data_IF_281906775428
#
_entry.id   IF_281906775428
#
_cell.length_a   1.000
_cell.length_b   1.000
_cell.length_c   1.000
_cell.angle_alpha   90.00
_cell.angle_beta   90.00
_cell.angle_gamma   90.00
#
_symmetry.space_group_name_H-M   'P 1'
#
loop_
_entity.id
_entity.type
_entity.pdbx_description
1 polymer ?
#
# COMPACT_ATOMS: atom_id res chain seq x y z
N UNK A 1 -16.60 -20.45 40.41
CA UNK A 1 -16.76 -18.80 40.00
C UNK A 1 -15.69 -18.41 39.51
N UNK A 2 -14.12 -19.47 40.26
CA UNK A 2 -13.05 -19.18 39.42
C UNK A 2 -12.54 -19.43 38.10
N UNK A 3 -13.20 -20.66 37.25
CA UNK A 3 -12.84 -20.40 36.13
C UNK A 3 -13.39 -20.01 34.98
N UNK A 4 -14.16 -19.65 34.93
CA UNK A 4 -14.96 -18.40 34.79
C UNK A 4 -13.54 -16.89 34.37
N UNK A 5 -13.52 -16.34 35.68
CA UNK A 5 -12.38 -15.68 35.63
C UNK A 5 -10.87 -15.84 35.06
N UNK A 6 -10.42 -16.78 34.90
CA UNK A 6 -9.57 -17.28 34.03
C UNK A 6 -9.88 -17.51 32.79
N UNK A 7 -10.91 -18.04 32.24
CA UNK A 7 -11.30 -17.73 31.37
C UNK A 7 -10.98 -16.24 30.60
N UNK A 8 -12.12 -15.46 30.79
CA UNK A 8 -12.23 -14.36 30.50
C UNK A 8 -10.24 -13.48 30.61
N UNK A 9 -9.31 -13.66 31.79
CA UNK A 9 -8.27 -13.61 31.71
C UNK A 9 -7.38 -14.14 30.29
N UNK A 10 -7.83 -14.90 30.17
CA UNK A 10 -6.89 -15.62 29.06
C UNK A 10 -7.38 -15.12 27.63
N UNK A 11 -8.87 -14.82 27.41
CA UNK A 11 -9.01 -14.17 26.25
C UNK A 11 -9.04 -12.54 26.07
N UNK A 12 -8.58 -12.02 27.10
CA UNK A 12 -8.01 -10.44 27.28
C UNK A 12 -6.42 -10.61 26.79
N UNK A 13 -5.94 -11.69 27.54
CA UNK A 13 -4.90 -11.85 27.42
C UNK A 13 -4.29 -12.04 25.64
N UNK A 14 -4.85 -13.40 25.19
CA UNK A 14 -5.07 -13.40 23.86
C UNK A 14 -5.10 -12.21 22.61
N UNK A 15 -5.87 -11.00 23.62
CA UNK A 15 -6.11 -9.84 22.11
C UNK A 15 -5.23 -9.07 22.21
N UNK A 16 -4.75 -9.14 23.90
CA UNK A 16 -3.40 -8.10 24.40
C UNK A 16 -2.14 -8.03 23.56
N UNK A 17 -2.08 -9.94 23.51
CA UNK A 17 -0.84 -10.31 22.66
C UNK A 17 -1.00 -9.99 21.48
N UNK A 18 -2.17 -10.24 20.46
CA UNK A 18 -2.34 -9.85 19.35
C UNK A 18 -2.15 -8.30 18.88
N UNK A 19 -2.61 -7.67 19.63
CA UNK A 19 -2.61 -6.00 19.66
C UNK A 19 -1.51 -5.89 19.61
N UNK A 20 -0.02 -6.75 20.86
CA UNK A 20 0.91 -6.22 20.85
C UNK A 20 2.10 -6.92 19.50
N UNK A 21 1.44 -7.64 18.89
CA UNK A 21 1.78 -8.12 17.73
C UNK A 21 1.59 -7.20 16.59
N UNK A 22 0.46 -7.02 16.63
CA UNK A 22 -0.50 -6.21 15.12
C UNK A 22 0.76 -4.77 15.51
N UNK A 23 0.91 -4.35 16.48
CA UNK A 23 1.56 -2.87 16.81
C UNK A 23 3.31 -3.05 16.72
N UNK A 24 3.95 -4.53 16.94
CA UNK A 24 5.10 -4.76 16.92
C UNK A 24 5.51 -4.83 15.33
N UNK A 25 4.43 -5.73 14.14
CA UNK A 25 3.81 -5.83 13.22
C UNK A 25 4.47 -4.66 12.35
N UNK A 26 3.56 -3.58 12.30
CA UNK A 26 2.74 -2.15 11.92
C UNK A 26 3.89 -1.66 12.10
N UNK A 27 5.63 -1.68 12.46
CA UNK A 27 6.89 -0.79 12.60
C UNK A 27 7.46 -1.47 11.74
N UNK A 28 7.37 -2.68 10.99
CA UNK A 28 8.82 -3.06 10.37
C UNK A 28 8.60 -3.10 8.99
N UNK A 29 9.20 -2.20 8.26
CA UNK A 29 9.80 -2.22 7.06
C UNK A 29 10.21 -3.87 6.48
N UNK A 30 9.08 -3.99 4.87
CA UNK A 30 9.12 -5.69 4.48
C UNK A 30 9.72 -4.77 2.83
N UNK A 31 10.87 -5.66 2.71
CA UNK A 31 11.02 -5.71 1.11
C UNK A 31 11.32 -6.98 0.34
N UNK A 32 11.31 -7.14 -0.69
CA UNK A 32 11.56 -8.32 -1.67
C UNK A 32 12.20 -7.55 -2.84
N UNK A 33 13.56 -8.35 -3.04
CA UNK A 33 14.26 -7.96 -4.59
C UNK A 33 13.75 -6.40 -5.11
N UNK A 34 14.18 -5.73 -3.79
CA UNK A 34 13.90 -3.93 -3.88
C UNK A 34 14.69 -3.85 -3.04
N UNK A 35 16.16 -2.84 -3.60
CA UNK A 35 17.37 -2.24 -2.37
C UNK A 35 16.64 -0.91 -1.96
N UNK A 36 16.39 -0.55 -1.15
CA UNK A 36 16.25 0.49 -0.14
C UNK A 36 17.42 1.12 0.54
N UNK A 37 17.38 2.77 -0.23
CA UNK A 37 18.61 3.44 0.13
C UNK A 37 17.81 5.34 0.59
N UNK A 38 17.77 5.28 1.32
CA UNK A 38 17.25 6.59 1.98
C UNK A 38 15.51 6.57 1.40
N UNK A 39 15.21 7.30 0.60
CA UNK A 39 13.75 7.49 -0.41
C UNK A 39 14.11 6.52 -1.14
N UNK A 40 15.06 6.32 -1.88
CA UNK A 40 15.26 5.88 -3.01
C UNK A 40 15.01 4.01 -3.03
N UNK A 41 14.06 3.30 -3.67
CA UNK A 41 13.77 2.18 -4.13
C UNK A 41 14.09 1.56 -5.28
N UNK A 42 15.10 1.06 -5.41
CA UNK A 42 15.56 -0.03 -6.65
C UNK A 42 15.32 -1.48 -6.51
N UNK A 43 14.98 -2.19 -8.33
CA UNK A 43 14.68 -2.93 -7.92
C UNK A 43 16.00 -3.66 -8.67
N UNK A 44 15.72 -4.90 -7.84
CA UNK A 44 17.29 -5.83 -7.60
C UNK A 44 16.48 -7.41 -7.48
N UNK A 45 15.86 -7.63 -8.48
CA UNK A 45 15.34 -9.40 -8.32
C UNK A 45 15.77 -9.54 -9.92
N UNK A 46 16.06 -10.73 -10.27
CA UNK A 46 15.98 -11.73 -11.64
C UNK A 46 14.94 -11.63 -12.51
N UNK A 47 14.88 -12.17 -13.52
CA UNK A 47 14.03 -12.03 -14.74
C UNK A 47 12.73 -13.08 -14.07
N UNK A 48 12.11 -12.08 -13.93
CA UNK A 48 10.25 -12.72 -13.96
C UNK A 48 9.69 -12.69 -12.27
N UNK A 49 10.92 -12.03 -11.36
CA UNK A 49 10.24 -12.09 -9.95
C UNK A 49 9.80 -10.87 -10.03
N UNK A 50 9.12 -10.42 -8.92
CA UNK A 50 8.55 -9.28 -8.59
C UNK A 50 9.10 -8.59 -7.39
N UNK A 51 9.54 -7.75 -7.64
CA UNK A 51 10.00 -6.92 -6.31
C UNK A 51 8.85 -6.25 -5.72
N UNK A 52 9.14 -6.02 -4.64
CA UNK A 52 7.64 -5.44 -3.75
C UNK A 52 8.47 -4.49 -2.46
N UNK A 53 8.13 -3.55 -2.18
CA UNK A 53 8.22 -2.90 -0.81
C UNK A 53 6.91 -3.02 -0.16
N UNK A 54 7.15 -2.68 1.70
CA UNK A 54 6.06 -2.10 2.50
C UNK A 54 6.56 -1.31 3.00
N UNK A 55 5.76 -0.52 3.16
CA UNK A 55 6.24 0.88 4.46
C UNK A 55 6.22 0.29 5.56
N UNK A 56 7.09 0.66 6.45
CA UNK A 56 6.92 0.24 8.07
C UNK A 56 5.73 1.30 8.80
N UNK A 57 4.66 2.12 7.71
CA UNK A 57 3.62 3.29 8.99
C UNK A 57 2.86 3.21 7.51
N UNK A 58 1.38 2.76 8.77
CA UNK A 58 -0.04 3.38 7.82
C UNK A 58 -0.10 4.49 7.43
N UNK A 59 -0.75 4.77 6.60
CA UNK A 59 -1.28 6.17 6.30
C UNK A 59 -2.57 6.03 7.68
N UNK A 60 -2.68 7.87 8.34
CA UNK A 60 -3.41 8.04 9.22
C UNK A 60 -4.48 9.78 8.47
N UNK A 61 -4.75 9.73 8.90
CA UNK A 61 -6.05 11.09 9.12
C UNK A 61 -5.12 12.10 8.78
N UNK A 62 -3.96 11.99 9.57
CA UNK A 62 -3.04 13.78 9.25
C UNK A 62 -1.83 13.90 8.26
N UNK A 63 -1.82 12.11 7.54
CA UNK A 63 -0.91 11.99 6.64
C UNK A 63 -1.01 10.92 5.92
N UNK A 64 -2.21 11.13 4.86
CA UNK A 64 -3.42 10.06 4.26
C UNK A 64 -3.12 9.86 2.75
N UNK A 65 -1.91 10.84 2.47
CA UNK A 65 -1.56 10.87 0.96
C UNK A 65 0.18 10.44 1.29
N UNK A 66 0.47 10.24 -0.23
CA UNK A 66 1.99 9.82 -0.49
C UNK A 66 2.58 9.85 -2.05
N UNK A 67 3.29 10.80 -2.59
CA UNK A 67 3.99 10.14 -3.85
C UNK A 67 5.07 9.15 -4.35
N UNK A 68 5.10 8.51 -5.24
CA UNK A 68 6.33 7.85 -5.71
C UNK A 68 6.95 8.84 -7.11
N UNK A 69 8.05 8.97 -7.32
CA UNK A 69 8.20 9.87 -8.42
C UNK A 69 9.18 8.79 -9.38
N UNK A 70 8.99 8.37 -10.08
CA UNK A 70 9.57 7.66 -10.93
C UNK A 70 10.55 8.35 -11.75
N UNK A 71 11.90 7.52 -10.66
CA UNK A 71 13.22 8.42 -11.62
C UNK A 71 13.63 7.04 -12.99
N UNK A 72 13.67 6.06 -13.21
CA UNK A 72 13.62 4.98 -13.90
C UNK A 72 12.76 4.18 -14.23
N UNK A 73 12.15 3.96 -14.95
CA UNK A 73 10.78 3.32 -15.70
C UNK A 73 11.39 1.72 -16.15
N UNK A 74 12.51 1.72 -16.36
CA UNK A 74 13.04 -0.13 -16.73
C UNK A 74 12.91 0.14 -18.17
N UNK A 75 13.12 -1.65 -17.84
CA UNK A 75 12.41 -2.30 -19.50
C UNK A 75 11.10 -1.98 -19.41
N UNK A 76 10.01 -2.23 -19.31
CA UNK A 76 8.96 -3.04 -18.68
C UNK A 76 8.11 -1.55 -18.38
N UNK A 77 8.65 -0.91 -17.24
CA UNK A 77 7.54 0.05 -16.58
C UNK A 77 6.45 -0.29 -15.79
N UNK A 78 6.66 -1.57 -15.51
CA UNK A 78 5.90 -2.46 -14.77
C UNK A 78 5.83 -1.69 -13.46
N UNK A 79 5.41 -1.10 -12.86
CA UNK A 79 5.45 0.12 -11.59
C UNK A 79 3.45 -0.09 -10.95
N UNK A 80 3.26 -0.32 -9.41
CA UNK A 80 2.59 -0.57 -9.08
C UNK A 80 2.72 0.28 -7.88
N UNK A 81 1.88 1.53 -7.79
CA UNK A 81 1.81 2.16 -6.37
C UNK A 81 0.77 2.16 -6.00
N UNK A 82 0.27 1.89 -4.28
CA UNK A 82 -1.02 1.64 -3.40
C UNK A 82 -1.24 1.48 -2.45
N UNK A 83 -1.91 0.47 -2.14
CA UNK A 83 -2.14 0.19 -0.57
C UNK A 83 -2.62 -0.96 -0.51
N UNK A 84 -1.79 -1.73 0.45
CA UNK A 84 -1.74 -2.84 0.60
C UNK A 84 -2.14 -3.34 2.30
N UNK A 85 -2.66 -4.57 2.85
CA UNK A 85 -2.67 -4.65 4.21
C UNK A 85 -0.34 -5.18 4.27
N UNK A 86 -0.77 -4.88 6.34
CA UNK A 86 0.67 -5.07 6.56
C UNK A 86 1.58 -6.87 6.09
N UNK A 87 0.44 -7.70 6.00
CA UNK A 87 0.40 -8.55 6.03
C UNK A 87 0.83 -8.90 4.48
N UNK A 88 0.63 -8.09 3.49
CA UNK A 88 1.23 -8.68 1.99
C UNK A 88 1.89 -9.52 1.62
N UNK A 89 1.04 -10.40 0.52
CA UNK A 89 2.52 -11.34 0.09
C UNK A 89 3.52 -10.20 -0.69
N UNK A 90 4.66 -10.01 -0.35
CA UNK A 90 6.06 -9.59 -1.02
C UNK A 90 6.39 -10.04 -2.61
N UNK A 91 5.59 -11.11 -2.94
CA UNK A 91 5.96 -11.87 -3.96
C UNK A 91 4.51 -11.41 -5.30
N UNK A 92 4.29 -10.61 -5.54
CA UNK A 92 2.72 -9.93 -6.23
C UNK A 92 2.60 -9.07 -6.31
N UNK A 93 2.28 -8.26 -6.78
CA UNK A 93 2.18 -6.68 -7.68
C UNK A 93 1.07 -6.09 -6.73
N UNK A 94 1.20 -4.74 -5.85
CA UNK A 94 0.10 -4.28 -5.24
C UNK A 94 -1.22 -4.37 -6.10
N UNK A 95 -2.65 -4.43 -5.31
CA UNK A 95 -3.82 -4.79 -6.21
C UNK A 95 -3.55 -5.93 -6.77
N UNK A 96 -3.34 -6.73 -7.20
CA UNK A 96 -3.38 -8.51 -7.10
C UNK A 96 -4.31 -9.37 -6.14
N UNK A 97 -3.51 -9.09 -4.92
CA UNK A 97 -4.26 -10.04 -4.50
C UNK A 97 -5.35 -9.25 -3.20
N UNK A 98 -6.31 -9.66 -2.53
CA UNK A 98 -7.77 -9.62 -1.91
C UNK A 98 -6.83 -8.25 -0.81
N UNK A 99 -7.85 -7.09 -0.47
CA UNK A 99 -7.98 -6.30 0.58
C UNK A 99 -6.43 -5.20 -0.34
N UNK A 100 -5.91 -5.34 -1.04
CA UNK A 100 -5.54 -4.26 -1.73
C UNK A 100 -5.97 -3.52 -3.13
N UNK A 101 -5.30 -2.02 -2.86
CA UNK A 101 -5.66 -1.59 -4.62
C UNK A 101 -4.71 -0.62 -4.90
N UNK A 102 -4.26 -0.59 -6.44
CA UNK A 102 -2.80 0.03 -6.76
C UNK A 102 -2.72 0.45 -8.16
N UNK A 103 -2.52 1.36 -8.36
CA UNK A 103 -2.87 2.20 -9.91
C UNK A 103 -1.22 1.46 -9.96
N UNK A 104 -1.18 1.24 -11.95
CA UNK A 104 -0.05 0.18 -12.69
C UNK A 104 0.29 1.43 -13.65
N UNK A 105 1.37 1.93 -13.36
CA UNK A 105 2.25 3.01 -14.47
C UNK A 105 2.28 2.45 -16.04
N UNK A 106 2.46 0.86 -16.08
CA UNK A 106 2.59 0.02 -17.76
C UNK A 106 1.08 0.31 -18.50
N UNK A 107 0.50 0.45 -17.82
CA UNK A 107 -1.06 0.18 -18.53
C UNK A 107 -2.47 1.26 -17.92
N UNK A 108 -1.97 1.83 -17.04
CA UNK A 108 -2.68 2.76 -16.68
C UNK A 108 -3.87 2.19 -15.98
N UNK A 109 -4.01 0.85 -15.88
CA UNK A 109 -4.97 0.72 -14.82
C UNK A 109 -5.36 0.64 -13.61
N UNK A 110 -6.22 0.54 -13.14
CA UNK A 110 -6.51 0.05 -11.26
C UNK A 110 -6.90 -1.54 -11.18
N UNK A 111 -6.06 -1.94 -10.20
CA UNK A 111 -5.87 -2.99 -9.48
C UNK A 111 -6.79 -3.19 -8.53
N UNK A 112 -7.75 -3.91 -7.96
CA UNK A 112 -8.24 -4.09 -7.00
C UNK A 112 -8.75 -5.25 -6.35
N UNK A 113 -7.94 -6.02 -5.72
CA UNK A 113 -8.36 -7.39 -5.18
C UNK A 113 -7.79 -8.85 -6.18
N UNK A 114 -7.34 -8.52 -7.29
CA UNK A 114 -7.14 -9.42 -8.10
C UNK A 114 -6.26 -8.62 -9.34
N UNK A 115 -5.55 -9.88 -10.28
CA UNK A 115 -4.75 -9.49 -11.08
C UNK A 115 -5.14 -9.07 -12.56
N UNK A 116 -6.51 -8.69 -12.57
CA UNK A 116 -7.29 -8.20 -13.41
C UNK A 116 -7.90 -6.43 -13.61
N UNK A 117 -6.71 -5.38 -14.04
CA UNK A 117 -6.99 -4.50 -13.83
C UNK A 117 -8.32 -3.77 -14.94
N UNK A 118 -8.79 -2.61 -14.30
CA UNK A 118 -10.20 -1.85 -14.93
C UNK A 118 -9.00 -0.30 -15.79
N UNK A 119 -9.69 -0.28 -16.69
CA UNK A 119 -9.25 1.69 -17.15
C UNK A 119 -9.19 2.27 -16.36
N UNK A 120 -8.58 3.36 -15.98
CA UNK A 120 -8.57 4.55 -14.45
C UNK A 120 -7.69 5.43 -15.51
N UNK A 121 -6.36 5.79 -15.52
CA UNK A 121 -6.13 6.55 -15.82
C UNK A 121 -4.78 6.38 -16.94
N UNK A 122 -4.11 7.26 -17.38
CA UNK A 122 -3.02 7.07 -18.45
C UNK A 122 -1.72 6.43 -17.94
N UNK A 123 -1.15 5.83 -19.04
CA UNK A 123 0.49 5.15 -18.65
C UNK A 123 1.42 6.10 -17.86
N UNK A 124 1.93 5.73 -16.77
CA UNK A 124 3.04 6.67 -16.77
C UNK A 124 4.96 6.47 -16.89
N UNK A 125 5.73 7.25 -16.99
CA UNK A 125 7.01 6.91 -16.99
C UNK A 125 8.30 7.52 -16.13
N UNK A 126 9.49 7.17 -16.55
CA UNK A 126 10.88 8.35 -16.24
C UNK A 126 10.04 9.55 -16.19
N UNK A 127 10.31 10.47 -14.83
CA UNK A 127 9.86 11.84 -14.85
C UNK A 127 8.17 12.47 -14.67
N UNK A 128 7.31 11.08 -14.34
CA UNK A 128 6.05 11.19 -13.56
C UNK A 128 6.01 11.06 -12.27
N UNK A 129 4.82 11.06 -11.40
CA UNK A 129 4.81 11.03 -10.06
C UNK A 129 3.39 10.33 -9.84
N UNK A 130 2.95 9.70 -9.14
CA UNK A 130 1.90 8.78 -9.08
C UNK A 130 1.76 8.96 -7.43
N UNK A 131 0.75 9.85 -7.11
CA UNK A 131 0.12 9.92 -5.78
C UNK A 131 -0.79 9.11 -5.50
N UNK A 132 -1.03 8.37 -3.99
CA UNK A 132 -1.87 7.88 -3.41
C UNK A 132 -2.32 8.19 -2.50
N UNK A 133 -3.84 8.14 -2.06
CA UNK A 133 -4.55 8.75 -1.03
C UNK A 133 -5.70 8.30 -0.51
N UNK A 134 -5.98 8.18 0.81
CA UNK A 134 -7.11 8.16 1.60
C UNK A 134 -8.20 9.22 1.68
N UNK A 135 -9.22 9.13 1.42
CA UNK A 135 -10.08 10.35 1.42
C UNK A 135 -10.01 10.61 3.19
N UNK A 136 -9.76 11.62 3.96
CA UNK A 136 -10.20 11.89 5.73
C UNK A 136 -11.51 11.64 6.00
N UNK A 137 -12.40 11.89 5.74
CA UNK A 137 -13.57 10.84 6.11
C UNK A 137 -14.06 9.28 6.13
N UNK A 138 -13.17 9.00 5.37
CA UNK A 138 -13.14 7.43 4.93
C UNK A 138 -12.37 6.67 6.35
N UNK A 139 -11.46 7.66 7.08
CA UNK A 139 -10.95 7.25 8.58
C UNK A 139 -12.05 6.95 9.74
N UNK A 140 -13.54 7.16 9.63
CA UNK A 140 -14.09 6.86 10.37
C UNK A 140 -15.19 5.63 9.67
N UNK A 141 -15.22 5.37 9.10
CA UNK A 141 -15.82 4.17 8.04
C UNK A 141 -15.08 3.40 8.40
N UNK A 142 -16.24 1.91 7.74
CA UNK A 142 -15.58 0.35 7.83
C UNK A 142 -15.04 0.46 5.97
N UNK A 143 -14.86 1.58 5.23
CA UNK A 143 -14.38 1.68 3.78
C UNK A 143 -13.82 2.81 3.34
N UNK A 144 -12.75 2.36 2.65
CA UNK A 144 -11.60 3.37 2.21
C UNK A 144 -11.84 3.84 1.09
N UNK A 145 -12.12 4.83 0.96
CA UNK A 145 -12.59 5.93 -0.17
C UNK A 145 -10.92 5.88 -0.91
N UNK A 146 -10.43 5.40 -2.14
CA UNK A 146 -9.06 5.76 -2.29
C UNK A 146 -9.27 6.36 -3.88
N UNK A 147 -7.96 7.65 -3.49
CA UNK A 147 -7.67 8.37 -5.06
C UNK A 147 -6.34 8.38 -5.20
N UNK A 148 -6.17 8.57 -6.77
CA UNK A 148 -4.59 8.59 -6.93
C UNK A 148 -4.61 10.01 -8.13
N UNK A 149 -3.24 10.20 -7.72
CA UNK A 149 -3.01 11.60 -8.66
C UNK A 149 -2.16 10.91 -9.58
N UNK A 150 -1.51 11.68 -10.72
CA UNK A 150 -0.32 11.80 -11.65
C UNK A 150 -0.17 13.18 -11.88
N UNK A 151 1.28 13.63 -11.87
CA UNK A 151 1.92 14.77 -11.50
C UNK A 151 1.35 15.71 -10.37
N UNK A 152 0.16 15.14 -9.50
CA UNK A 152 -0.50 16.29 -8.68
C UNK A 152 -1.83 16.67 -8.70
N UNK A 153 -2.30 15.65 -10.11
CA UNK A 153 -3.81 16.03 -10.93
C UNK A 153 -4.17 15.08 -10.33
N UNK A 154 -5.35 15.18 -9.98
CA UNK A 154 -6.54 14.05 -9.34
C UNK A 154 -6.74 13.38 -10.53
N UNK A 155 -6.76 11.87 -10.95
CA UNK A 155 -6.93 11.14 -11.82
C UNK A 155 -8.48 10.74 -12.19
N UNK A 156 -9.34 10.96 -12.64
CA UNK A 156 -11.08 11.03 -13.47
C UNK A 156 -11.14 9.31 -12.94
N UNK A 157 -11.58 8.83 -11.38
CA UNK A 157 -12.04 7.74 -11.19
C UNK A 157 -11.89 7.59 -9.59
N UNK A 158 -12.70 6.93 -8.66
CA UNK A 158 -12.68 6.72 -7.55
C UNK A 158 -12.78 5.31 -7.44
N UNK A 159 -11.95 4.39 -6.30
CA UNK A 159 -11.73 3.49 -5.91
C UNK A 159 -12.17 3.63 -4.58
N UNK A 160 -13.36 2.44 -4.17
CA UNK A 160 -13.56 1.91 -3.34
C UNK A 160 -12.89 0.78 -2.73
N UNK A 161 -12.08 0.63 -1.67
CA UNK A 161 -11.98 -0.98 -1.12
C UNK A 161 -12.86 -1.08 0.42
N UNK A 162 -13.52 -1.72 -0.07
CA UNK A 162 -13.63 -2.74 1.77
C UNK A 162 -12.79 -2.95 2.31
N UNK A 163 -11.95 -2.04 3.29
CA UNK A 163 -11.02 -1.77 3.75
C UNK A 163 -11.26 -3.05 5.17
N UNK A 164 -11.40 -4.25 4.77
CA UNK A 164 -11.73 -5.31 5.55
C UNK A 164 -10.32 -5.58 6.74
N UNK A 165 -9.34 -4.32 6.95
CA UNK A 165 -8.01 -4.43 7.33
C UNK A 165 -8.22 -4.99 8.82
N UNK A 166 -9.01 -5.60 9.28
CA UNK A 166 -8.72 -6.04 10.64
C UNK A 166 -10.14 -6.51 11.10
N UNK A 167 -10.05 -6.76 12.23
CA UNK A 167 -11.78 -7.64 13.00
C UNK A 167 -12.75 -6.38 13.00
N UNK A 168 -13.90 -6.70 13.15
CA UNK A 168 -15.05 -6.20 12.32
C UNK A 168 -15.52 -4.91 13.53
N UNK A 169 -14.54 -4.70 14.97
CA UNK A 169 -14.85 -4.00 15.83
C UNK A 169 -13.95 -2.54 15.69
N UNK A 170 -13.30 -2.23 14.94
CA UNK A 170 -12.14 -0.91 14.60
C UNK A 170 -12.41 -0.77 13.26
N UNK A 171 -12.44 1.01 13.19
CA UNK A 171 -12.62 1.66 11.82
C UNK A 171 -11.55 1.68 11.09
N UNK A 172 -12.16 0.92 10.04
CA UNK A 172 -10.93 0.68 8.67
C UNK A 172 -9.72 1.60 8.67
N UNK A 173 -9.75 2.65 8.81
CA UNK A 173 -8.60 3.26 8.14
C UNK A 173 -7.52 3.73 9.53
N UNK A 174 -7.70 3.20 10.59
CA UNK A 174 -7.17 3.03 11.83
C UNK A 174 -6.05 1.71 11.45
N UNK A 175 -6.04 1.46 10.28
CA UNK A 175 -5.48 0.13 10.22
C UNK A 175 -4.63 0.09 8.34
N UNK A 176 -4.71 0.87 7.89
CA UNK A 176 -4.52 1.02 6.67
C UNK A 176 -2.97 1.19 6.78
N UNK A 177 -2.30 -0.18 6.98
CA UNK A 177 -0.97 -0.38 6.64
C UNK A 177 0.02 -0.32 5.20
N UNK A 178 0.12 0.66 4.74
CA UNK A 178 1.21 0.44 4.30
C UNK A 178 2.08 0.51 2.46
N UNK A 179 2.11 1.42 2.33
CA UNK A 179 2.63 1.37 0.72
C UNK A 179 3.00 0.53 0.13
N UNK A 180 3.24 0.38 -0.98
CA UNK A 180 3.83 -0.40 -2.16
C UNK A 180 4.60 -0.18 -3.25
N UNK A 181 5.56 0.05 -3.67
CA UNK A 181 6.10 0.14 -4.79
C UNK A 181 6.24 -1.16 -5.45
N UNK A 182 6.64 -2.03 -6.38
CA UNK A 182 6.59 -3.24 -7.35
C UNK A 182 6.80 -2.76 -8.45
N UNK A 183 8.09 -3.62 -8.63
CA UNK A 183 8.78 -3.62 -10.17
C UNK A 183 9.30 -4.76 -10.57
N UNK A 184 8.72 -5.42 -12.09
CA UNK A 184 9.27 -6.50 -12.25
C UNK A 184 9.92 -6.61 -13.95
N UNK A 185 11.20 -5.99 -14.09
CA UNK A 185 12.22 -5.62 -15.12
C UNK A 185 13.81 -6.07 -14.60
N UNK A 186 14.29 -7.34 -15.37
CA UNK A 186 15.97 -7.05 -15.64
C UNK A 186 16.62 -5.53 -15.82
N UNK A 187 16.62 -4.68 -15.37
CA UNK A 187 17.31 -3.58 -15.28
C UNK A 187 17.36 -2.58 -14.36
N UNK A 188 18.39 -1.69 -13.91
CA UNK A 188 18.05 -0.92 -12.63
C UNK A 188 17.05 0.10 -12.48
N UNK A 189 16.09 -0.28 -12.07
CA UNK A 189 15.14 0.43 -11.93
C UNK A 189 14.77 1.39 -11.00
N UNK A 190 14.95 2.46 -10.50
CA UNK A 190 15.02 3.16 -9.41
C UNK A 190 13.72 4.70 -9.30
N UNK A 191 13.02 4.19 -7.94
CA UNK A 191 12.22 5.49 -7.51
C UNK A 191 12.04 6.01 -6.45
N UNK A 192 11.88 7.30 -6.47
CA UNK A 192 12.04 7.92 -5.47
C UNK A 192 10.83 8.10 -4.31
N UNK A 193 10.29 7.23 -2.79
CA UNK A 193 9.21 7.55 -2.31
C UNK A 193 9.05 8.75 -1.49
N UNK A 194 8.83 9.78 -1.55
CA UNK A 194 8.71 10.91 -0.81
C UNK A 194 7.36 11.06 0.22
N UNK A 195 6.72 11.11 1.05
CA UNK A 195 5.88 11.43 1.86
C UNK A 195 5.28 12.79 2.04
N UNK A 196 4.95 13.39 1.29
CA UNK A 196 4.74 14.90 1.37
C UNK A 196 3.34 14.80 2.10
N UNK A 197 3.10 14.76 3.24
CA UNK A 197 1.43 15.77 4.18
C UNK A 197 1.47 17.05 3.03
N UNK A 198 0.79 16.68 1.87
CA UNK A 198 0.10 17.69 1.50
C UNK A 198 -0.64 16.92 0.77
N UNK A 199 -2.57 17.11 1.33
CA UNK A 199 -3.25 17.21 0.31
C UNK A 199 -3.72 18.37 -0.87
N UNK A 200 -3.73 17.63 -2.27
CA UNK A 200 -3.47 17.93 -3.79
C UNK A 200 -4.81 18.80 -3.60
N UNK A 201 -4.65 20.75 -3.61
CA UNK A 201 -5.67 21.88 -3.34
C UNK A 201 -6.75 21.36 -4.56
#
# INVERSE_FOLDING_TARGET
>A
MDELRLHYRFLSWRRRIREIREVRAGRQERSRHILVDGDTLSYHGDSGEVGCYVAPRPLTRDNNYFEVSIVDSGVRGTIAVGLVPQSYSLEHQPGWLPDSVAYHADDGKLYSGRAKGRQFGTKCSSGDRIGCGIEPASFEVRTAQVFFTKNGERMTGRSSTAAAWGTPSAPAATRATSWAAASCSPATTAWTAKGTATTPA
#
